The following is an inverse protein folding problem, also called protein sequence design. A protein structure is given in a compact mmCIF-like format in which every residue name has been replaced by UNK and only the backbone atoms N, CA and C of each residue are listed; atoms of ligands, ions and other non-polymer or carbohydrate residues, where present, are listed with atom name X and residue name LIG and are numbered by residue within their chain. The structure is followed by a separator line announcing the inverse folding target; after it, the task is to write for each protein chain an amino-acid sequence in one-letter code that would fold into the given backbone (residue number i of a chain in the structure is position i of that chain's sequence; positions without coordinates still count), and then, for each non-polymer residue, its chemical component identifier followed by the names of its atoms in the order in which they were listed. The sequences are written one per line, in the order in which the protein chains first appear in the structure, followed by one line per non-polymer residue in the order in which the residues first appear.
data_IF_853117768370
#
_entry.id   IF_853117768370
#
_cell.length_a   1.000
_cell.length_b   1.000
_cell.length_c   1.000
_cell.angle_alpha   90.00
_cell.angle_beta   90.00
_cell.angle_gamma   90.00
#
_symmetry.space_group_name_H-M   'P 1'
#
loop_
_entity.id
_entity.type
_entity.pdbx_description
1 polymer ?
#
# COMPACT_ATOMS: atom_id res chain seq x y z
N UNK A 1 4.22 -14.76 -17.94
CA UNK A 1 4.08 -14.27 -19.43
C UNK A 1 3.97 -12.35 -19.45
N UNK A 2 2.98 -12.29 -18.30
CA UNK A 2 3.17 -10.51 -18.00
C UNK A 2 4.60 -10.21 -17.84
N UNK A 3 5.19 -10.62 -17.19
CA UNK A 3 6.07 -10.06 -16.19
C UNK A 3 7.54 -9.87 -17.43
N UNK A 4 7.32 -10.83 -18.54
CA UNK A 4 8.24 -11.39 -19.74
C UNK A 4 8.31 -9.95 -21.05
N UNK A 5 6.37 -10.23 -21.09
CA UNK A 5 6.28 -9.02 -21.59
C UNK A 5 6.90 -7.77 -21.81
N UNK A 6 6.83 -7.42 -20.44
CA UNK A 6 7.22 -6.35 -20.16
C UNK A 6 8.81 -5.92 -19.95
N UNK A 7 9.36 -7.27 -19.83
CA UNK A 7 11.03 -7.22 -19.92
C UNK A 7 11.07 -7.64 -20.94
N UNK A 8 10.84 -7.17 -21.95
CA UNK A 8 10.97 -7.60 -23.24
C UNK A 8 10.83 -6.15 -23.91
N UNK A 9 10.20 -4.93 -23.32
CA UNK A 9 10.64 -3.61 -23.80
C UNK A 9 11.80 -2.82 -22.97
N UNK A 10 12.80 -2.53 -23.68
CA UNK A 10 14.19 -1.96 -23.76
C UNK A 10 13.86 -0.93 -22.76
N UNK A 11 13.30 -0.29 -22.38
CA UNK A 11 12.82 1.27 -21.92
C UNK A 11 12.27 1.30 -20.84
N UNK A 12 11.61 0.25 -20.55
CA UNK A 12 10.95 -0.01 -19.30
C UNK A 12 12.05 -0.87 -18.46
N UNK A 13 12.10 -0.15 -17.23
CA UNK A 13 13.10 -0.35 -16.38
C UNK A 13 12.57 -0.58 -14.49
N UNK A 14 11.14 -0.36 -14.64
CA UNK A 14 10.55 -0.79 -13.33
C UNK A 14 9.01 -1.55 -13.56
N UNK A 15 8.61 -2.80 -12.84
CA UNK A 15 7.48 -2.87 -12.60
C UNK A 15 6.61 -2.39 -11.41
N UNK A 16 5.40 -2.40 -11.12
CA UNK A 16 4.53 -2.09 -10.41
C UNK A 16 3.08 -2.81 -10.06
N UNK A 17 3.11 -3.69 -9.20
CA UNK A 17 2.17 -5.00 -8.84
C UNK A 17 1.35 -3.87 -7.76
N UNK A 18 0.08 -3.47 -7.99
CA UNK A 18 -0.93 -3.48 -6.95
C UNK A 18 -1.39 -4.21 -6.75
N UNK A 19 -1.86 -4.90 -5.69
CA UNK A 19 -2.69 -6.28 -5.34
C UNK A 19 -2.88 -6.37 -3.68
N UNK A 20 -4.54 -6.99 -3.64
CA UNK A 20 -4.46 -7.25 -2.22
C UNK A 20 -3.98 -8.64 -1.64
N UNK A 21 -3.40 -9.56 -2.84
CA UNK A 21 -2.94 -11.11 -2.38
C UNK A 21 -1.84 -11.54 -1.56
N UNK A 22 -1.55 -10.30 -0.67
CA UNK A 22 -0.27 -10.56 0.06
C UNK A 22 -1.00 -10.19 1.17
N UNK A 23 -2.65 -9.67 1.52
CA UNK A 23 -2.81 -9.89 2.56
C UNK A 23 -4.82 -10.66 2.72
N UNK A 24 -4.96 -10.91 0.93
CA UNK A 24 -6.45 -11.87 1.37
C UNK A 24 -5.82 -13.55 0.58
N UNK A 25 -4.92 -13.46 0.26
CA UNK A 25 -4.41 -14.98 -0.04
C UNK A 25 -2.88 -14.78 -0.19
N UNK A 26 -2.29 -14.42 0.93
CA UNK A 26 -1.04 -14.56 0.83
C UNK A 26 0.01 -16.25 0.76
N UNK A 27 -0.91 -17.18 0.59
CA UNK A 27 -0.12 -18.51 0.26
C UNK A 27 0.25 -18.22 -1.44
N UNK A 28 -0.57 -17.38 -2.03
CA UNK A 28 -0.17 -17.42 -3.69
C UNK A 28 1.02 -16.31 -3.99
N UNK A 29 1.64 -15.90 -2.27
CA UNK A 29 3.20 -15.32 -2.58
C UNK A 29 4.28 -16.53 -2.09
N UNK A 30 4.56 -17.72 -2.95
CA UNK A 30 5.34 -18.44 -2.36
C UNK A 30 7.13 -18.28 -3.45
N UNK A 31 7.91 -19.09 -2.64
CA UNK A 31 9.00 -19.27 -3.14
C UNK A 31 9.55 -18.60 -4.96
N UNK A 32 8.59 -19.78 -5.54
CA UNK A 32 8.73 -19.64 -6.92
C UNK A 32 8.77 -18.58 -7.67
N UNK A 33 7.34 -17.66 -7.29
CA UNK A 33 6.76 -16.10 -7.82
C UNK A 33 7.89 -15.29 -7.14
N UNK A 34 8.68 -15.59 -5.98
CA UNK A 34 9.54 -14.15 -5.36
C UNK A 34 10.41 -14.63 -6.26
N UNK A 35 11.24 -15.57 -6.03
CA UNK A 35 12.43 -15.87 -6.97
C UNK A 35 12.38 -15.39 -8.49
N UNK A 36 11.20 -16.03 -9.36
CA UNK A 36 10.93 -15.04 -10.61
C UNK A 36 11.06 -13.54 -10.52
N UNK A 37 10.33 -12.69 -9.51
CA UNK A 37 10.34 -11.03 -9.34
C UNK A 37 11.82 -11.09 -9.42
N UNK A 38 12.30 -11.51 -8.57
CA UNK A 38 13.78 -11.58 -8.04
C UNK A 38 14.85 -11.41 -9.43
N UNK A 39 14.64 -12.76 -10.32
CA UNK A 39 15.49 -13.27 -11.40
C UNK A 39 15.07 -11.56 -12.75
N UNK A 40 14.03 -10.63 -12.21
CA UNK A 40 13.82 -10.00 -13.37
C UNK A 40 15.11 -8.97 -13.62
N UNK A 41 14.92 -8.09 -14.62
CA UNK A 41 15.87 -6.90 -14.82
C UNK A 41 15.08 -5.98 -14.77
N UNK A 42 13.59 -5.92 -14.38
CA UNK A 42 12.91 -4.88 -13.73
C UNK A 42 13.17 -4.75 -12.70
N UNK A 43 13.47 -3.61 -12.22
CA UNK A 43 13.09 -2.98 -10.50
C UNK A 43 11.76 -3.68 -10.14
N UNK A 44 11.07 -4.34 -9.19
CA UNK A 44 9.93 -4.83 -8.58
C UNK A 44 9.38 -4.03 -7.61
N UNK A 45 8.59 -3.35 -7.47
CA UNK A 45 7.77 -2.61 -6.24
C UNK A 45 6.19 -3.06 -6.74
N UNK A 46 6.22 -3.79 -5.26
CA UNK A 46 4.82 -4.59 -4.68
C UNK A 46 4.10 -3.45 -4.00
N UNK A 47 3.02 -2.86 -4.59
CA UNK A 47 2.54 -2.29 -3.46
C UNK A 47 1.24 -2.67 -3.22
N UNK A 48 1.13 -3.00 -1.93
CA UNK A 48 0.11 -3.88 -1.17
C UNK A 48 -1.50 -2.97 -0.90
N UNK A 49 -2.46 -3.74 -0.32
CA UNK A 49 -3.79 -2.78 0.05
C UNK A 49 -4.19 -3.87 1.34
N UNK A 50 -3.64 -2.80 2.14
CA UNK A 50 -3.86 -3.20 3.82
C UNK A 50 -4.25 -1.51 4.21
N UNK A 51 -5.46 -1.75 5.00
CA UNK A 51 -6.53 -0.60 5.53
C UNK A 51 -6.20 -0.55 6.93
N UNK A 52 -6.01 -1.81 7.84
CA UNK A 52 -5.93 -2.26 9.30
C UNK A 52 -5.14 -2.92 9.46
N UNK A 53 -4.19 -2.87 10.58
CA UNK A 53 -3.24 -3.72 11.29
C UNK A 53 -3.17 -5.04 11.59
N UNK A 54 -5.19 -5.14 12.05
CA UNK A 54 -5.60 -6.61 11.75
C UNK A 54 -5.45 -7.49 10.62
N UNK A 55 -5.21 -6.88 9.58
CA UNK A 55 -5.70 -7.81 8.46
C UNK A 55 -4.11 -8.34 7.90
N UNK A 56 -3.18 -8.13 9.26
CA UNK A 56 -1.63 -8.72 8.74
C UNK A 56 -1.47 -9.83 9.57
N UNK A 57 -2.10 -11.16 9.13
CA UNK A 57 -1.47 -12.25 9.31
C UNK A 57 -0.46 -12.75 9.82
N UNK A 58 -0.07 -14.08 10.03
CA UNK A 58 1.37 -14.71 10.43
C UNK A 58 1.86 -14.52 8.70
N UNK A 59 0.66 -15.43 8.42
CA UNK A 59 1.04 -15.48 6.28
C UNK A 59 1.34 -14.62 5.74
N UNK A 60 0.49 -13.04 6.13
CA UNK A 60 0.75 -12.24 5.06
C UNK A 60 2.18 -11.80 5.54
N UNK A 61 2.76 -11.43 6.89
CA UNK A 61 4.33 -11.60 7.59
C UNK A 61 4.96 -12.40 6.57
N UNK A 62 4.82 -13.70 7.00
CA UNK A 62 6.04 -14.88 5.97
C UNK A 62 5.90 -14.40 4.40
N UNK A 63 5.14 -13.73 3.72
CA UNK A 63 5.08 -13.16 2.47
C UNK A 63 5.58 -12.07 2.07
N UNK A 64 5.14 -11.28 2.52
CA UNK A 64 6.32 -9.89 2.86
C UNK A 64 7.73 -10.43 3.06
N UNK A 65 8.44 -10.92 3.94
CA UNK A 65 9.64 -11.51 4.44
C UNK A 65 10.31 -12.09 3.12
N UNK A 66 9.54 -12.86 2.58
CA UNK A 66 9.90 -13.97 1.52
C UNK A 66 10.44 -12.31 0.55
N UNK A 67 9.43 -12.07 -0.18
CA UNK A 67 9.65 -10.86 -1.29
C UNK A 67 10.72 -9.94 -0.69
N UNK A 68 10.80 -9.44 0.62
CA UNK A 68 11.80 -8.46 0.70
C UNK A 68 12.96 -9.04 1.02
N UNK A 69 13.21 -10.62 0.83
CA UNK A 69 14.35 -10.89 1.29
C UNK A 69 15.03 -11.23 -0.13
N UNK A 70 14.07 -11.10 -1.73
CA UNK A 70 14.82 -10.82 -2.75
C UNK A 70 14.55 -9.56 -3.37
N UNK A 71 14.66 -8.70 -2.39
CA UNK A 71 15.20 -7.66 -3.13
C UNK A 71 13.67 -6.66 -3.88
N UNK A 72 12.74 -7.42 -3.64
CA UNK A 72 11.29 -6.64 -3.65
C UNK A 72 10.97 -5.48 -2.97
N UNK A 73 10.92 -4.15 -3.75
CA UNK A 73 10.58 -3.06 -3.06
C UNK A 73 8.88 -2.96 -2.26
N UNK A 74 9.27 -2.76 -1.30
CA UNK A 74 7.45 -3.02 -0.87
C UNK A 74 6.78 -1.92 -0.28
N UNK A 75 5.78 -1.42 -0.22
CA UNK A 75 5.01 -0.62 -0.66
C UNK A 75 3.55 -0.67 0.14
N UNK A 76 3.01 0.19 0.87
CA UNK A 76 1.41 0.07 1.12
C UNK A 76 0.59 1.10 0.78
N UNK A 77 -0.45 0.88 0.29
CA UNK A 77 -1.96 2.43 0.03
C UNK A 77 -2.88 1.36 0.45
N UNK A 78 -3.47 2.50 1.75
CA UNK A 78 -4.34 2.56 2.54
C UNK A 78 -5.73 3.10 1.75
N UNK A 79 -6.91 2.98 2.14
CA UNK A 79 -8.07 3.83 1.69
C UNK A 79 -8.79 4.25 3.21
N UNK A 80 -8.63 5.34 3.67
CA UNK A 80 -9.34 6.14 5.09
C UNK A 80 -11.00 5.83 5.05
N UNK A 81 -11.52 5.03 6.07
CA UNK A 81 -12.58 4.74 5.99
C UNK A 81 -13.62 4.73 7.12
N UNK A 82 -14.19 5.16 7.24
CA UNK A 82 -15.25 5.63 8.40
C UNK A 82 -15.88 4.53 9.15
N UNK A 83 -15.72 4.74 10.76
CA UNK A 83 -15.85 2.89 11.38
C UNK A 83 -15.21 2.05 11.04
N UNK A 84 -13.29 1.97 10.54
CA UNK A 84 -12.67 1.12 10.28
C UNK A 84 -11.28 1.68 10.88
N UNK A 85 -11.32 2.76 9.92
CA UNK A 85 -9.29 3.42 10.20
C UNK A 85 -9.07 4.42 10.31
N UNK A 86 -10.74 5.81 10.75
CA UNK A 86 -10.63 7.01 10.71
C UNK A 86 -10.40 7.69 12.12
N UNK A 87 -9.35 6.93 12.92
CA UNK A 87 -8.90 7.16 14.20
C UNK A 87 -7.30 7.21 14.07
N UNK A 88 -6.50 8.32 14.30
CA UNK A 88 -5.46 8.52 14.48
C UNK A 88 -4.32 7.14 15.20
N UNK A 89 -4.83 6.84 15.92
CA UNK A 89 -4.20 5.18 16.56
C UNK A 89 -4.25 4.19 16.20
N UNK A 90 -5.27 3.84 15.19
CA UNK A 90 -5.69 2.52 13.81
C UNK A 90 -4.41 2.78 12.90
N UNK A 91 -4.34 4.09 12.38
CA UNK A 91 -3.28 4.79 11.57
C UNK A 91 -2.17 4.64 11.88
N UNK A 92 -1.63 5.12 12.93
CA UNK A 92 -0.49 4.57 13.24
C UNK A 92 -0.10 3.08 13.68
N UNK A 93 -0.71 2.73 14.85
CA UNK A 93 -0.48 1.31 14.61
C UNK A 93 -0.84 0.57 13.14
N UNK A 94 -1.64 0.70 12.33
CA UNK A 94 -1.06 -0.12 10.71
C UNK A 94 0.28 0.33 10.55
N UNK A 95 0.87 1.88 10.19
CA UNK A 95 2.18 2.23 9.89
C UNK A 95 3.18 1.49 10.85
N UNK A 96 3.36 1.42 11.46
CA UNK A 96 4.43 0.63 12.46
C UNK A 96 3.97 -1.02 12.43
N UNK A 97 2.99 -1.50 11.96
CA UNK A 97 2.83 -3.08 12.22
C UNK A 97 3.15 -3.30 10.56
N UNK A 98 3.28 -2.74 9.37
CA UNK A 98 3.29 -2.18 8.34
C UNK A 98 5.12 -2.50 8.12
N UNK A 99 5.54 -1.33 9.18
CA UNK A 99 6.91 -0.87 8.48
C UNK A 99 7.87 -2.18 9.46
N UNK A 100 7.28 -2.46 10.68
CA UNK A 100 7.54 -3.90 11.30
C UNK A 100 7.77 -5.46 10.06
N UNK A 101 7.07 -5.27 9.21
CA UNK A 101 7.29 -6.28 7.99
C UNK A 101 8.12 -5.57 6.77
N UNK A 102 8.97 -5.04 6.80
CA UNK A 102 9.52 -4.00 5.87
C UNK A 102 8.50 -3.66 4.88
N UNK A 103 7.26 -3.07 5.02
CA UNK A 103 6.45 -3.07 3.83
C UNK A 103 6.60 -0.97 4.38
N UNK A 104 6.68 -0.10 3.51
CA UNK A 104 6.77 0.97 3.86
C UNK A 104 5.27 1.77 3.60
N UNK A 105 4.37 2.31 4.39
CA UNK A 105 3.00 3.47 4.11
C UNK A 105 3.56 4.37 2.84
N UNK A 106 2.59 4.30 2.38
CA UNK A 106 2.84 4.85 0.74
C UNK A 106 1.58 6.12 0.59
N UNK A 107 0.29 5.50 0.25
CA UNK A 107 -0.54 6.30 0.11
C UNK A 107 -1.63 5.94 1.32
N UNK A 108 -2.50 7.45 1.25
CA UNK A 108 -3.24 7.14 2.02
C UNK A 108 -4.74 7.66 1.28
N UNK A 109 -5.65 6.82 0.15
CA UNK A 109 -6.71 7.55 -0.21
C UNK A 109 -8.18 7.77 0.24
N UNK A 110 -8.30 9.18 0.06
CA UNK A 110 -9.75 9.16 0.50
C UNK A 110 -10.48 8.13 -0.03
N UNK A 111 -11.69 7.76 0.10
CA UNK A 111 -12.64 6.92 -0.91
C UNK A 111 -13.33 7.64 -1.98
N UNK A 112 -13.30 6.89 -2.81
CA UNK A 112 -13.61 6.87 -4.36
C UNK A 112 -15.26 6.99 -4.20
N UNK A 113 -15.73 7.75 -4.92
CA UNK A 113 -17.46 8.33 -4.73
C UNK A 113 -17.90 6.45 -5.57
N UNK A 114 -18.47 5.90 -5.09
CA UNK A 114 -18.97 4.62 -5.75
C UNK A 114 -19.85 3.94 -4.98
N UNK A 115 -21.04 4.12 -5.93
CA UNK A 115 -22.34 3.83 -5.36
C UNK A 115 -22.40 2.23 -4.29
N UNK A 116 -23.01 2.55 -2.83
CA UNK A 116 -23.27 1.79 -1.83
C UNK A 116 -21.48 2.16 -1.12
N UNK A 117 -20.71 2.67 -1.00
CA UNK A 117 -20.00 3.05 -0.25
C UNK A 117 -20.22 4.28 0.79
N UNK A 118 -20.64 5.40 0.72
CA UNK A 118 -21.31 6.56 1.17
C UNK A 118 -20.61 6.76 2.16
N UNK A 119 -21.38 5.45 3.40
CA UNK A 119 -21.62 5.25 4.70
C UNK A 119 -20.01 4.95 5.35
N UNK A 120 -19.04 4.72 4.53
CA UNK A 120 -17.47 4.60 5.03
C UNK A 120 -16.90 6.36 4.40
N UNK A 121 -17.52 7.25 3.89
CA UNK A 121 -16.78 8.45 3.17
C UNK A 121 -16.39 8.94 4.58
N UNK A 122 -15.07 10.08 4.61
CA UNK A 122 -14.58 10.77 5.45
C UNK A 122 -14.26 11.82 4.88
N UNK A 123 -14.67 13.07 5.81
CA UNK A 123 -14.72 14.50 5.01
C UNK A 123 -13.12 14.43 5.33
N UNK A 124 -12.91 15.86 3.84
CA UNK A 124 -11.65 15.80 3.90
C UNK A 124 -10.72 16.59 4.91
N UNK A 125 -11.32 17.68 5.47
CA UNK A 125 -10.90 18.16 6.67
C UNK A 125 -10.36 17.24 8.08
N UNK A 126 -11.35 16.31 8.41
CA UNK A 126 -10.97 15.34 9.66
C UNK A 126 -9.76 14.35 8.98
N UNK A 127 -9.58 14.00 7.57
CA UNK A 127 -8.60 13.50 6.79
C UNK A 127 -7.27 13.88 7.41
N UNK A 128 -7.04 15.26 6.60
CA UNK A 128 -6.14 16.72 6.92
C UNK A 128 -5.68 16.44 8.57
N UNK A 129 -6.83 16.31 9.35
CA UNK A 129 -6.28 16.33 11.17
C UNK A 129 -5.83 14.90 11.35
N UNK A 130 -5.71 14.08 11.03
CA UNK A 130 -5.60 12.55 11.17
C UNK A 130 -4.09 12.84 10.76
N UNK A 131 -3.61 12.96 9.28
CA UNK A 131 -2.46 12.81 8.96
C UNK A 131 -1.45 14.06 9.56
N UNK A 132 -2.00 15.29 10.14
CA UNK A 132 -1.35 16.24 10.93
C UNK A 132 -1.34 15.15 12.66
N UNK A 133 -2.05 14.51 13.15
CA UNK A 133 -2.03 14.21 13.78
C UNK A 133 -0.27 12.56 13.94
N UNK A 134 -0.36 12.20 12.86
CA UNK A 134 0.60 11.15 12.03
C UNK A 134 1.72 11.78 12.48
N UNK A 135 1.74 13.15 11.86
CA UNK A 135 3.26 13.84 11.56
C UNK A 135 3.63 14.13 12.60
N UNK A 136 3.11 14.09 13.79
CA UNK A 136 3.51 14.67 14.99
C UNK A 136 3.76 13.57 15.48
N UNK A 137 3.59 12.65 15.73
CA UNK A 137 3.57 11.06 16.02
C UNK A 137 4.42 10.23 15.40
N UNK A 138 5.19 10.37 14.21
CA UNK A 138 5.45 9.08 13.81
C UNK A 138 6.43 10.00 12.61
N UNK A 139 7.71 9.10 12.74
CA UNK A 139 8.97 9.41 11.70
C UNK A 139 8.18 9.87 10.61
N UNK A 140 8.64 10.82 9.93
CA UNK A 140 8.03 11.12 8.21
C UNK A 140 8.21 10.08 7.18
N UNK A 141 9.03 9.40 7.66
CA UNK A 141 8.91 8.04 6.32
C UNK A 141 7.83 6.92 6.76
N UNK A 142 7.01 7.06 7.74
CA UNK A 142 5.88 6.19 8.38
C UNK A 142 4.47 6.98 8.17
N UNK A 143 4.94 8.43 7.95
CA UNK A 143 3.40 8.92 7.41
C UNK A 143 2.98 8.78 5.55
N UNK A 144 1.93 7.92 5.89
CA UNK A 144 1.49 8.07 3.99
C UNK A 144 1.12 9.61 3.64
N UNK A 145 1.01 9.39 2.23
CA UNK A 145 0.22 10.95 1.80
C UNK A 145 -0.67 10.68 1.70
N UNK A 146 -1.47 11.71 1.89
CA UNK A 146 -2.86 11.80 1.93
C UNK A 146 -3.47 12.44 0.14
N UNK A 147 -4.24 11.56 -0.52
CA UNK A 147 -4.16 11.54 -1.45
C UNK A 147 -5.94 11.39 -2.11
N UNK A 148 -6.49 11.75 -3.45
CA UNK A 148 -7.33 11.64 -4.21
C UNK A 148 -7.21 11.31 -5.45
N UNK A 149 -8.06 10.24 -6.26
CA UNK A 149 -7.73 10.19 -7.82
C UNK A 149 -9.31 11.12 -8.16
N UNK A 150 -8.94 12.23 -8.78
CA UNK A 150 -9.93 13.04 -9.67
C UNK A 150 -9.93 12.77 -10.83
N UNK A 151 -11.20 12.92 -11.49
CA UNK A 151 -11.30 12.42 -12.36
C UNK A 151 -11.05 13.56 -13.83
N UNK A 152 -10.42 13.27 -14.71
CA UNK A 152 -9.33 14.75 -15.55
C UNK A 152 -8.18 15.09 -15.10
N UNK A 153 -7.59 14.96 -14.02
CA UNK A 153 -6.12 15.28 -13.64
C UNK A 153 -4.98 14.19 -13.82
N UNK A 154 -3.59 14.63 -14.48
CA UNK A 154 -2.95 14.17 -14.82
C UNK A 154 -2.26 12.80 -13.71
N UNK A 155 -2.57 12.93 -12.45
CA UNK A 155 -2.30 12.54 -11.68
C UNK A 155 -2.81 12.33 -9.95
N UNK A 156 -2.67 11.96 -8.66
CA UNK A 156 -3.61 11.99 -7.72
C UNK A 156 -3.24 13.36 -7.12
N UNK A 157 -4.26 14.06 -7.19
CA UNK A 157 -3.92 15.33 -5.77
C UNK A 157 -3.93 14.75 -5.18
N UNK A 158 -2.88 15.65 -3.93
CA UNK A 158 -2.30 15.77 -2.65
C UNK A 158 -3.10 16.45 -1.72
N UNK A 159 -3.29 15.97 -0.84
CA UNK A 159 -3.76 17.22 0.54
C UNK A 159 -3.04 17.18 1.58
N UNK A 160 -1.85 16.44 1.87
CA UNK A 160 -0.65 16.22 3.39
C UNK A 160 0.17 15.92 3.10
#
# INVERSE_FOLDING_TARGET
WLLEQAEAIPHVTTVRIHTRMTIVLPQRIDAELSARLAASRLRVVLVSHCNHAQELSAESKASFKILAANGVTLLNQSVILAGVNDISSVLIELSEALFGQGVLPYYLHLPDAVAGTAHFDVALDAAQGLVTTLQQRLPGYLVPRLVREEPGEKSKTRYA
#
